data_IF_743930963059
#
_entry.id   IF_743930963059
#
_cell.length_a   1.000
_cell.length_b   1.000
_cell.length_c   1.000
_cell.angle_alpha   90.00
_cell.angle_beta   90.00
_cell.angle_gamma   90.00
#
_symmetry.space_group_name_H-M   'P 1'
#
loop_
_entity.id
_entity.type
_entity.pdbx_description
1 polymer ?
#
# COMPACT_ATOMS: atom_id res chain seq x y z
N UNK A 1 38.99 8.52 -22.99
CA UNK A 1 38.59 8.15 -21.83
C UNK A 1 36.63 7.02 -21.91
N UNK A 2 36.81 5.91 -21.49
CA UNK A 2 35.60 5.66 -22.22
C UNK A 2 34.09 5.46 -21.14
N UNK A 3 33.05 6.10 -21.65
CA UNK A 3 32.08 6.41 -20.99
C UNK A 3 31.17 4.89 -20.25
N UNK A 4 31.42 4.74 -18.82
CA UNK A 4 30.40 3.45 -18.82
C UNK A 4 28.61 3.67 -18.84
N UNK A 5 28.63 3.28 -19.96
CA UNK A 5 27.05 2.83 -20.41
C UNK A 5 26.28 2.44 -18.96
N UNK A 6 25.44 3.35 -18.00
CA UNK A 6 24.86 3.16 -17.02
C UNK A 6 23.60 2.75 -17.24
N UNK A 7 23.56 1.28 -17.14
CA UNK A 7 22.32 0.31 -17.85
C UNK A 7 20.93 0.90 -16.86
N UNK A 8 19.75 1.34 -16.43
CA UNK A 8 18.91 2.01 -15.75
C UNK A 8 18.09 -0.04 -15.10
N UNK A 9 18.49 -0.09 -14.10
CA UNK A 9 18.69 -1.27 -13.00
C UNK A 9 16.77 -1.66 -13.45
N UNK A 10 16.58 -2.80 -14.04
CA UNK A 10 14.81 -3.22 -14.77
C UNK A 10 14.09 -3.73 -13.28
N UNK A 11 13.38 -2.76 -12.61
CA UNK A 11 12.60 -3.72 -11.42
C UNK A 11 11.43 -4.52 -12.17
N UNK A 12 11.20 -5.67 -11.20
CA UNK A 12 10.19 -6.66 -11.97
C UNK A 12 9.06 -6.24 -11.04
N UNK A 13 8.76 -6.13 -10.07
CA UNK A 13 7.57 -5.83 -9.28
C UNK A 13 7.00 -4.39 -9.60
N UNK A 14 7.64 -3.34 -10.75
CA UNK A 14 7.37 -2.35 -10.89
C UNK A 14 8.02 -2.05 -12.02
N UNK A 15 7.51 -2.75 -13.20
CA UNK A 15 8.47 -2.49 -14.83
C UNK A 15 8.46 -1.35 -15.03
N UNK A 16 7.24 -0.63 -15.05
CA UNK A 16 6.96 1.04 -15.61
C UNK A 16 7.35 2.41 -14.59
N UNK A 17 8.01 1.77 -13.16
CA UNK A 17 8.37 2.57 -12.24
C UNK A 17 7.15 3.42 -11.80
N UNK A 18 6.10 3.39 -11.80
CA UNK A 18 4.87 3.58 -11.12
C UNK A 18 5.07 4.22 -10.02
N UNK A 19 5.83 3.60 -8.59
CA UNK A 19 6.65 4.77 -7.41
C UNK A 19 7.16 6.20 -7.85
N UNK A 20 7.68 6.00 -8.97
CA UNK A 20 8.12 7.72 -9.02
C UNK A 20 7.12 8.77 -10.50
N UNK A 21 6.11 7.95 -10.77
CA UNK A 21 5.20 8.55 -11.17
C UNK A 21 3.69 9.28 -10.33
N UNK A 22 3.89 8.85 -9.14
CA UNK A 22 3.37 9.38 -7.51
C UNK A 22 3.85 10.44 -7.40
N UNK A 23 2.97 11.16 -6.71
CA UNK A 23 3.18 12.59 -5.83
C UNK A 23 3.46 12.50 -4.62
N UNK A 24 4.33 12.85 -3.88
CA UNK A 24 4.55 12.60 -2.43
C UNK A 24 3.57 12.63 -1.73
N UNK A 25 2.43 13.10 -2.03
CA UNK A 25 1.15 13.00 -0.86
C UNK A 25 0.65 11.45 -1.03
N UNK A 26 0.41 11.13 -3.02
CA UNK A 26 0.18 9.93 -3.22
C UNK A 26 0.90 8.55 -2.64
N UNK A 27 2.28 8.79 -2.55
CA UNK A 27 3.06 7.89 -1.68
C UNK A 27 2.71 8.22 -0.08
N UNK A 28 2.83 9.11 0.24
CA UNK A 28 2.34 8.33 1.68
C UNK A 28 0.70 8.14 2.13
N UNK A 29 -0.23 8.48 1.34
CA UNK A 29 -0.89 8.07 1.21
C UNK A 29 -1.20 6.28 1.49
N UNK A 30 -0.39 5.82 0.04
CA UNK A 30 -0.54 4.35 -0.42
C UNK A 30 0.28 3.32 0.94
N UNK A 31 1.51 4.30 1.61
CA UNK A 31 1.92 3.87 2.73
C UNK A 31 1.95 3.38 3.77
N UNK A 32 0.77 4.56 4.12
CA UNK A 32 0.22 4.85 5.28
C UNK A 32 -1.49 3.46 5.11
N UNK A 33 -2.09 3.31 4.03
CA UNK A 33 -2.53 2.67 3.47
C UNK A 33 -2.14 0.80 4.16
N UNK A 34 -0.96 0.68 3.04
CA UNK A 34 -0.08 -0.12 3.27
C UNK A 34 0.03 -0.99 4.74
N UNK A 35 0.80 0.12 5.75
CA UNK A 35 1.06 0.27 7.24
C UNK A 35 -0.38 -0.81 7.68
N UNK A 36 -1.20 0.05 7.81
CA UNK A 36 -2.65 -0.19 7.66
C UNK A 36 -3.58 -1.67 7.91
N UNK A 37 -3.07 -2.07 6.44
CA UNK A 37 -3.02 -3.65 6.15
C UNK A 37 -2.07 -4.92 6.41
N UNK A 38 -1.08 -4.15 6.40
CA UNK A 38 -0.36 -5.03 7.34
C UNK A 38 -0.31 -5.42 8.60
N UNK A 39 -0.81 -4.39 9.42
CA UNK A 39 -0.45 -4.18 10.71
C UNK A 39 -1.77 -4.64 11.47
N UNK A 40 -2.99 -4.46 10.75
CA UNK A 40 -4.08 -4.31 11.43
C UNK A 40 -5.02 -5.46 11.11
N UNK A 41 -4.61 -5.54 9.54
CA UNK A 41 -5.81 -6.60 8.68
C UNK A 41 -5.24 -8.02 8.60
N UNK A 42 -4.06 -8.16 8.15
CA UNK A 42 -3.14 -9.01 7.86
C UNK A 42 -3.40 -10.13 9.10
N UNK A 43 -3.40 -9.64 10.54
CA UNK A 43 -3.22 -10.45 11.34
C UNK A 43 -4.75 -11.34 11.91
N UNK A 44 -6.06 -10.44 11.05
CA UNK A 44 -7.29 -10.68 11.18
C UNK A 44 -7.83 -11.61 9.85
N UNK A 45 -7.49 -11.19 9.10
CA UNK A 45 -8.22 -12.34 7.77
C UNK A 45 -8.23 -13.27 7.79
N UNK A 46 -7.53 -14.35 8.07
CA UNK A 46 -7.09 -15.89 8.34
C UNK A 46 -8.54 -16.01 8.86
N UNK A 47 -8.64 -16.00 10.13
CA UNK A 47 -9.80 -16.11 11.40
C UNK A 47 -11.15 -15.75 10.82
N UNK A 48 -11.12 -14.35 10.52
CA UNK A 48 -12.68 -13.61 9.79
C UNK A 48 -12.60 -14.23 8.62
N UNK A 49 -12.12 -14.49 7.02
CA UNK A 49 -12.57 -14.95 6.44
C UNK A 49 -13.13 -16.70 6.78
N UNK A 50 -12.68 -17.54 7.79
CA UNK A 50 -12.85 -19.19 8.58
C UNK A 50 -14.10 -19.12 8.59
N UNK A 51 -14.61 -17.55 9.99
CA UNK A 51 -15.42 -17.78 10.50
C UNK A 51 -16.57 -16.66 9.35
N UNK A 52 -16.46 -16.30 8.57
CA UNK A 52 -17.33 -15.38 8.02
C UNK A 52 -17.61 -14.36 9.01
N UNK A 53 -16.69 -14.00 10.07
CA UNK A 53 -17.01 -12.35 10.28
C UNK A 53 -16.20 -11.24 9.96
N UNK A 54 -17.16 -10.08 10.33
CA UNK A 54 -16.66 -8.77 10.29
C UNK A 54 -16.41 -8.19 11.39
N UNK A 55 -15.34 -7.66 11.43
CA UNK A 55 -15.31 -6.56 12.63
C UNK A 55 -15.77 -5.24 12.22
N UNK A 56 -16.17 -4.14 12.87
CA UNK A 56 -16.94 -3.56 12.89
C UNK A 56 -16.10 -2.02 12.98
N UNK A 57 -15.67 -2.18 13.91
CA UNK A 57 -13.93 -1.21 14.11
C UNK A 57 -13.18 -0.84 13.14
N UNK A 58 -13.12 -2.02 12.29
CA UNK A 58 -12.51 -1.93 10.86
C UNK A 58 -12.66 -0.63 10.00
N UNK A 59 -13.79 -0.37 10.47
CA UNK A 59 -14.57 0.99 9.70
C UNK A 59 -14.37 2.08 10.14
N UNK A 60 -14.76 2.43 11.36
CA UNK A 60 -14.01 3.55 12.19
C UNK A 60 -12.10 3.69 12.45
N UNK A 61 -11.44 2.81 12.23
CA UNK A 61 -9.69 2.10 12.03
C UNK A 61 -9.54 3.12 10.65
N UNK A 62 -10.53 2.66 9.52
CA UNK A 62 -10.37 3.44 8.08
C UNK A 62 -10.17 4.75 7.70
N UNK A 63 -11.31 4.88 8.95
CA UNK A 63 -11.75 6.41 9.07
C UNK A 63 -10.98 7.72 9.73
N UNK A 64 -10.48 7.14 10.89
CA UNK A 64 -9.65 7.69 11.52
C UNK A 64 -8.19 7.95 10.47
N UNK A 65 -8.06 7.75 9.62
CA UNK A 65 -6.94 7.11 9.07
C UNK A 65 -7.03 8.29 7.45
N UNK A 66 -8.50 8.10 7.27
CA UNK A 66 -8.73 9.29 6.21
C UNK A 66 -9.04 7.99 4.95
N UNK A 67 -8.93 6.83 5.02
CA UNK A 67 -8.96 6.07 4.21
C UNK A 67 -10.96 5.91 3.43
N UNK A 68 -11.73 6.41 3.82
CA UNK A 68 -12.92 6.63 3.74
C UNK A 68 -13.43 7.50 3.11
N UNK A 69 -14.10 7.38 1.98
CA UNK A 69 -14.24 8.64 0.60
C UNK A 69 -13.06 9.76 0.40
N UNK A 70 -12.21 8.43 -0.48
CA UNK A 70 -11.00 9.58 -0.58
C UNK A 70 -10.98 11.01 -1.83
N UNK A 71 -12.75 10.67 -2.50
CA UNK A 71 -12.94 11.33 -3.63
C UNK A 71 -13.55 12.44 -3.62
#
# INVERSE_FOLDING_TARGET
>A
MLQKTTRTAFQWNDPFHLDQQLTEDERLIRDAARSYCQDKLAPRVQDMFRHEKTDTSIFREMGELGLLGPT
#
